data_IF_039840076978
#
_entry.id   IF_039840076978
#
_cell.length_a   1.000
_cell.length_b   1.000
_cell.length_c   1.000
_cell.angle_alpha   90.00
_cell.angle_beta   90.00
_cell.angle_gamma   90.00
#
_symmetry.space_group_name_H-M   'P 1'
#
loop_
_entity.id
_entity.type
_entity.pdbx_description
1 polymer ?
#
# COMPACT_ATOMS: atom_id res chain seq x y z
N UNK A 1 20.84 16.12 8.50
CA UNK A 1 19.39 16.37 7.88
C UNK A 1 18.90 16.14 6.65
N UNK A 2 18.30 15.42 6.74
CA UNK A 2 17.93 14.08 5.56
C UNK A 2 16.97 14.99 4.64
N UNK A 3 17.47 15.19 3.52
CA UNK A 3 16.91 15.96 2.34
C UNK A 3 15.74 14.49 1.68
N UNK A 4 14.68 14.52 1.45
CA UNK A 4 13.29 13.71 0.63
C UNK A 4 12.77 13.85 -0.33
N UNK A 5 13.60 13.71 -1.47
CA UNK A 5 12.52 14.53 -2.73
C UNK A 5 11.58 13.37 -3.43
N UNK A 6 10.76 14.45 -3.15
CA UNK A 6 9.36 13.55 -3.25
C UNK A 6 9.23 12.88 -4.96
N UNK A 7 8.48 11.81 -5.07
CA UNK A 7 8.69 11.13 -6.37
C UNK A 7 7.68 11.71 -7.35
N UNK A 8 8.08 11.60 -8.90
CA UNK A 8 7.88 12.38 -10.01
C UNK A 8 6.50 13.47 -9.82
N UNK A 9 6.51 14.02 -10.13
CA UNK A 9 4.88 15.00 -10.63
C UNK A 9 4.31 16.23 -9.96
N UNK A 10 5.18 15.83 -8.36
CA UNK A 10 4.56 17.51 -7.97
C UNK A 10 5.62 17.60 -7.31
N UNK A 11 7.17 18.52 -7.19
CA UNK A 11 8.47 18.03 -6.48
C UNK A 11 8.08 19.63 -5.39
N UNK A 12 7.83 18.54 -3.95
CA UNK A 12 7.85 19.24 -2.59
C UNK A 12 8.95 18.42 -2.38
N UNK A 13 9.95 19.00 -1.96
CA UNK A 13 11.19 18.53 -1.47
C UNK A 13 10.91 19.15 0.08
N UNK A 14 11.28 18.16 1.16
CA UNK A 14 10.40 17.71 2.28
C UNK A 14 12.18 17.95 2.86
N UNK A 15 12.45 19.15 4.00
CA UNK A 15 13.65 18.72 5.14
C UNK A 15 13.33 18.16 6.17
N UNK A 16 13.87 16.91 6.36
CA UNK A 16 13.43 16.57 8.23
C UNK A 16 14.75 16.61 8.84
N UNK A 17 14.61 17.05 10.04
CA UNK A 17 15.76 17.10 10.66
C UNK A 17 15.53 15.36 11.59
N UNK A 18 16.73 15.38 11.17
CA UNK A 18 16.55 13.87 12.14
C UNK A 18 17.99 13.42 12.61
N UNK A 19 18.05 12.28 13.33
CA UNK A 19 19.07 12.07 14.13
C UNK A 19 20.15 10.71 13.51
N UNK A 20 21.00 10.46 12.57
CA UNK A 20 21.83 9.62 12.03
C UNK A 20 21.43 8.07 12.79
N UNK A 21 21.74 7.95 13.94
CA UNK A 21 21.81 6.89 15.17
C UNK A 21 20.04 6.48 14.91
N UNK A 22 19.18 7.18 15.08
CA UNK A 22 18.10 6.74 15.04
C UNK A 22 17.28 6.36 13.90
N UNK A 23 17.69 6.68 12.76
CA UNK A 23 17.08 6.02 11.47
C UNK A 23 18.33 4.81 11.13
N UNK A 24 19.47 4.77 10.97
CA UNK A 24 20.09 3.35 11.46
C UNK A 24 19.65 2.40 12.12
N UNK A 25 18.48 2.60 13.58
CA UNK A 25 18.01 1.79 13.85
C UNK A 25 16.68 1.69 13.28
N UNK A 26 16.03 2.49 12.62
CA UNK A 26 14.45 2.28 12.51
C UNK A 26 14.45 1.43 11.15
N UNK A 27 15.73 1.49 10.43
CA UNK A 27 15.59 0.48 8.94
C UNK A 27 17.31 -0.06 8.62
N UNK A 28 17.17 -1.34 7.96
CA UNK A 28 18.37 -1.74 7.60
C UNK A 28 18.78 -0.93 6.46
N UNK A 29 17.84 -0.21 5.14
CA UNK A 29 18.10 0.22 4.35
C UNK A 29 18.96 1.29 4.65
N UNK A 30 18.89 2.18 5.67
CA UNK A 30 18.85 3.26 5.83
C UNK A 30 20.14 3.63 6.58
N UNK A 31 20.59 2.28 7.43
CA UNK A 31 21.67 1.96 8.18
C UNK A 31 22.65 1.62 7.08
N UNK A 32 22.68 0.63 5.96
CA UNK A 32 23.61 0.69 4.91
C UNK A 32 24.13 1.92 4.09
N UNK A 33 23.02 2.91 3.80
CA UNK A 33 23.60 3.94 3.23
C UNK A 33 24.04 5.01 4.33
N UNK A 34 23.84 5.07 5.35
CA UNK A 34 24.81 5.94 6.20
C UNK A 34 26.04 5.47 6.92
N UNK A 35 25.84 3.92 7.28
CA UNK A 35 27.08 3.48 7.57
C UNK A 35 28.44 2.74 6.74
N UNK A 36 27.46 2.20 5.03
CA UNK A 36 29.06 2.29 4.10
C UNK A 36 29.65 2.80 3.71
N UNK A 37 31.07 2.76 3.36
CA UNK A 37 31.65 3.38 2.51
C UNK A 37 30.94 4.09 1.72
N UNK A 38 29.96 4.45 0.71
CA UNK A 38 29.25 5.03 -0.03
C UNK A 38 29.39 7.10 0.42
N UNK A 39 29.12 7.40 -0.39
CA UNK A 39 29.47 9.09 -0.83
C UNK A 39 28.25 9.99 0.38
N UNK A 40 27.19 8.96 0.70
CA UNK A 40 26.56 9.49 1.47
C UNK A 40 27.13 9.74 3.04
N UNK A 41 27.85 8.58 3.52
CA UNK A 41 27.96 8.60 4.87
C UNK A 41 28.86 9.71 5.13
N UNK A 42 29.56 10.89 4.67
CA UNK A 42 30.34 11.72 4.57
C UNK A 42 29.81 13.14 3.94
N UNK A 43 28.51 12.78 3.76
CA UNK A 43 27.70 14.02 3.00
C UNK A 43 26.71 14.35 4.40
N UNK A 44 26.66 15.69 4.22
CA UNK A 44 25.71 16.25 5.13
C UNK A 44 24.33 15.70 5.33
N UNK A 45 23.25 15.50 3.92
CA UNK A 45 22.34 14.96 3.71
C UNK A 45 22.46 13.75 3.03
N UNK A 46 21.18 12.90 3.79
CA UNK A 46 20.70 11.64 2.76
C UNK A 46 19.64 12.29 2.01
N UNK A 47 19.79 11.85 0.85
CA UNK A 47 18.28 11.88 -0.24
C UNK A 47 18.11 10.89 -0.17
N UNK A 48 16.52 10.42 -0.11
CA UNK A 48 15.68 9.54 -0.59
C UNK A 48 15.14 9.74 -1.55
N UNK A 49 15.35 8.64 -2.70
CA UNK A 49 14.55 9.21 -4.34
C UNK A 49 12.92 8.26 -3.93
N UNK A 50 12.03 9.16 -4.46
CA UNK A 50 11.00 8.42 -4.52
C UNK A 50 9.84 8.31 -3.28
N UNK A 51 10.54 9.13 -2.11
CA UNK A 51 9.60 8.74 -0.86
C UNK A 51 8.78 10.02 -1.12
N UNK A 52 7.67 9.93 -0.13
CA UNK A 52 6.98 11.62 0.39
C UNK A 52 7.56 12.01 1.48
N UNK A 53 7.93 13.16 1.60
CA UNK A 53 8.33 13.40 2.94
C UNK A 53 7.43 13.53 3.56
N UNK A 54 6.20 13.61 3.47
CA UNK A 54 4.95 13.73 4.24
C UNK A 54 4.28 12.68 5.10
N UNK A 55 4.45 11.57 3.80
CA UNK A 55 4.29 9.94 4.48
C UNK A 55 5.48 9.44 5.32
N UNK A 56 6.90 9.82 4.75
CA UNK A 56 7.78 9.51 5.87
C UNK A 56 7.92 10.29 7.09
N UNK A 57 7.39 11.32 7.26
CA UNK A 57 7.33 12.11 8.57
C UNK A 57 6.20 11.40 9.55
N UNK A 58 4.77 10.81 8.72
CA UNK A 58 4.29 10.03 9.91
C UNK A 58 4.93 8.69 10.06
N UNK A 59 5.55 8.41 9.20
CA UNK A 59 6.14 6.66 9.69
C UNK A 59 7.01 6.75 10.56
N UNK A 60 7.75 8.04 10.78
CA UNK A 60 8.63 8.42 11.85
C UNK A 60 8.12 8.93 13.07
N UNK A 61 7.02 9.53 13.36
CA UNK A 61 6.06 9.75 13.94
C UNK A 61 5.52 8.47 14.74
N UNK A 62 5.04 7.62 13.66
CA UNK A 62 4.27 6.94 14.51
C UNK A 62 5.73 5.41 14.95
N UNK A 63 6.75 5.19 14.38
CA UNK A 63 7.89 4.61 14.93
C UNK A 63 8.18 4.97 16.47
N UNK A 64 8.39 6.38 16.32
CA UNK A 64 8.72 7.11 17.83
C UNK A 64 7.92 6.95 18.52
N UNK A 65 6.38 7.03 18.47
CA UNK A 65 4.99 6.87 19.32
C UNK A 65 4.55 7.77 19.73
N UNK A 66 5.03 9.07 18.89
CA UNK A 66 3.97 10.64 19.01
C UNK A 66 3.05 10.20 18.18
N UNK A 67 2.75 9.71 17.74
CA UNK A 67 1.42 9.79 16.85
C UNK A 67 0.72 8.55 16.28
N UNK A 68 -0.53 8.13 16.99
CA UNK A 68 -1.47 6.91 16.22
C UNK A 68 -1.93 6.72 15.06
N UNK A 69 -2.71 5.57 14.15
CA UNK A 69 -2.90 5.70 13.27
C UNK A 69 -4.68 6.46 12.83
N UNK A 70 -5.00 6.35 14.32
CA UNK A 70 -6.54 6.97 14.24
C UNK A 70 -7.46 7.83 13.60
N UNK A 71 -6.16 9.01 13.14
CA UNK A 71 -7.14 10.19 11.61
C UNK A 71 -6.83 9.58 10.62
N UNK A 72 -6.25 8.56 10.24
CA UNK A 72 -5.27 8.76 9.32
C UNK A 72 -6.47 7.85 8.10
N UNK A 73 -6.43 8.29 7.22
CA UNK A 73 -7.20 7.52 5.98
C UNK A 73 -6.44 5.83 5.77
N UNK A 74 -7.25 4.93 4.68
CA UNK A 74 -6.62 3.88 4.35
C UNK A 74 -5.53 3.88 3.44
N UNK A 75 -6.26 4.44 2.52
CA UNK A 75 -5.04 5.43 1.48
C UNK A 75 -3.81 6.06 2.17
N UNK A 76 -3.63 6.45 3.25
CA UNK A 76 -2.56 7.01 4.04
C UNK A 76 -1.66 6.21 4.16
N UNK A 77 -2.61 4.91 4.80
CA UNK A 77 -1.75 3.75 5.83
C UNK A 77 -0.94 3.00 4.92
N UNK A 78 -2.18 2.92 3.58
CA UNK A 78 -1.03 1.88 2.49
C UNK A 78 -0.13 2.74 2.14
N UNK A 79 -0.11 3.68 1.76
CA UNK A 79 0.75 4.67 1.13
C UNK A 79 2.23 4.36 2.28
N UNK A 80 1.49 4.60 3.44
CA UNK A 80 2.61 4.77 5.18
C UNK A 80 3.63 3.10 4.65
N UNK A 81 2.76 2.08 4.61
CA UNK A 81 3.62 0.98 4.68
C UNK A 81 4.13 0.49 3.45
N UNK A 82 3.64 0.80 1.97
CA UNK A 82 4.60 0.40 1.14
C UNK A 82 5.83 1.53 0.95
N UNK A 83 5.75 2.37 1.55
CA UNK A 83 7.35 3.34 2.01
C UNK A 83 8.27 2.39 3.56
N UNK A 84 7.19 2.33 3.98
CA UNK A 84 7.51 1.20 5.16
C UNK A 84 8.77 -0.16 4.81
N UNK A 85 8.14 -0.83 3.79
CA UNK A 85 8.51 -1.80 3.50
C UNK A 85 9.44 -1.49 2.16
N UNK A 86 9.73 -0.83 1.45
CA UNK A 86 11.01 -0.07 0.66
C UNK A 86 11.79 0.00 1.64
N UNK A 87 11.70 0.95 2.66
CA UNK A 87 12.94 1.17 3.41
C UNK A 87 12.93 0.17 4.51
N UNK A 88 12.35 -1.14 4.25
CA UNK A 88 12.62 -1.96 5.62
C UNK A 88 12.39 -2.35 7.01
N UNK A 89 11.64 -0.80 6.88
CA UNK A 89 11.01 -0.72 7.95
C UNK A 89 9.44 -2.42 8.71
N UNK A 90 10.63 -3.22 9.23
CA UNK A 90 9.45 -4.41 9.37
C UNK A 90 9.00 -4.21 10.29
N UNK A 91 9.28 -3.79 11.75
CA UNK A 91 8.13 -3.65 12.55
C UNK A 91 6.88 -2.84 12.32
N UNK A 92 7.41 -1.64 11.52
CA UNK A 92 6.19 -0.68 11.01
C UNK A 92 5.36 -1.21 10.28
N UNK A 93 5.92 -1.56 9.00
CA UNK A 93 5.24 -2.36 8.36
C UNK A 93 4.77 -3.09 8.33
N UNK A 94 4.81 -3.88 9.27
CA UNK A 94 3.84 -5.39 10.24
C UNK A 94 2.57 -4.88 11.01
N UNK A 95 2.83 -3.63 11.98
CA UNK A 95 1.96 -3.15 12.35
C UNK A 95 0.91 -2.14 11.56
N UNK A 96 1.39 -1.64 10.62
CA UNK A 96 0.64 -0.83 8.96
C UNK A 96 -0.47 -1.61 8.46
N UNK A 97 0.40 -3.08 8.15
CA UNK A 97 -0.13 -4.25 7.30
C UNK A 97 -1.53 -4.72 8.57
N UNK A 98 -1.02 -4.95 9.69
CA UNK A 98 -2.56 -5.47 10.33
C UNK A 98 -3.32 -4.29 10.92
N UNK A 99 -3.22 -3.15 10.61
CA UNK A 99 -4.28 -1.85 10.55
C UNK A 99 -5.31 -1.46 9.45
N UNK A 100 -4.48 -2.37 8.44
CA UNK A 100 -4.85 -2.42 7.17
C UNK A 100 -6.02 -3.75 7.31
N UNK A 101 -4.90 -4.58 7.44
CA UNK A 101 -6.06 -5.85 7.27
C UNK A 101 -7.25 -5.85 8.12
N UNK A 102 -7.10 -5.29 9.74
CA UNK A 102 -8.18 -5.06 10.41
C UNK A 102 -9.62 -4.12 10.25
N UNK A 103 -9.17 -3.20 9.16
CA UNK A 103 -10.21 -2.38 8.42
C UNK A 103 -11.14 -3.06 7.47
N UNK A 104 -10.78 -4.00 7.20
CA UNK A 104 -10.50 -4.78 5.65
C UNK A 104 -12.17 -5.18 5.68
N UNK A 105 -13.37 -4.71 4.75
CA UNK A 105 -14.34 -5.03 5.04
C UNK A 105 -14.84 -5.22 3.52
N UNK A 106 -16.29 -5.52 3.05
CA UNK A 106 -16.40 -6.13 1.74
C UNK A 106 -16.64 -4.44 1.21
N UNK A 107 -16.86 -3.25 1.60
CA UNK A 107 -16.82 -2.50 0.72
C UNK A 107 -15.57 -1.84 0.18
N UNK A 108 -14.75 -2.13 1.05
CA UNK A 108 -13.80 -1.50 0.58
C UNK A 108 -12.41 -2.64 0.45
N UNK A 109 -13.36 -3.65 0.22
CA UNK A 109 -12.00 -5.05 -0.29
C UNK A 109 -11.38 -4.76 -2.09
N UNK A 110 -12.53 -4.43 -2.61
CA UNK A 110 -12.33 -4.19 -3.85
C UNK A 110 -10.61 -2.55 -3.83
N UNK A 111 -10.96 -2.06 -3.37
CA UNK A 111 -9.95 -1.06 -3.54
C UNK A 111 -8.81 -1.13 -2.45
N UNK A 112 -8.61 -1.98 -1.46
CA UNK A 112 -7.53 -2.34 -0.99
C UNK A 112 -6.76 -3.59 -1.64
N UNK A 113 -7.47 -4.17 -2.50
CA UNK A 113 -7.01 -5.18 -3.17
C UNK A 113 -5.96 -4.93 -4.27
N UNK A 114 -6.44 -3.88 -4.74
CA UNK A 114 -6.27 -2.72 -6.31
C UNK A 114 -4.87 -2.03 -5.85
N UNK A 115 -4.99 -1.74 -4.64
CA UNK A 115 -4.14 -0.97 -4.24
C UNK A 115 -2.98 -1.89 -3.23
N UNK A 116 -3.13 -2.61 -2.42
CA UNK A 116 -1.67 -3.48 -2.47
C UNK A 116 -1.34 -4.29 -3.56
N UNK A 117 -1.83 -4.70 -4.69
CA UNK A 117 -1.32 -5.25 -5.60
C UNK A 117 -0.25 -3.78 -6.17
N UNK A 118 -0.78 -3.29 -6.53
CA UNK A 118 0.07 -1.77 -7.07
C UNK A 118 1.27 -1.36 -6.31
N UNK A 119 0.93 -1.09 -5.03
CA UNK A 119 2.21 -0.91 -3.92
C UNK A 119 2.60 -1.99 -3.24
N UNK A 120 2.87 -3.73 -3.93
CA UNK A 120 3.45 -4.71 -3.63
C UNK A 120 3.54 -5.30 -2.20
N UNK A 121 2.12 -4.87 -1.70
CA UNK A 121 1.72 -4.97 -0.22
C UNK A 121 1.55 -6.50 -0.44
N UNK A 122 2.39 -7.70 -0.41
CA UNK A 122 1.80 -9.01 -0.45
C UNK A 122 0.90 -9.44 0.50
N UNK A 123 1.00 -9.47 1.72
CA UNK A 123 0.17 -9.58 2.86
C UNK A 123 -1.22 -9.15 2.87
N UNK A 124 -1.34 -7.94 2.76
CA UNK A 124 -2.84 -7.34 2.69
C UNK A 124 -3.57 -7.66 1.46
N UNK A 125 -2.13 -8.05 0.16
CA UNK A 125 -3.37 -8.45 -1.10
C UNK A 125 -3.38 -9.87 -0.54
N UNK A 126 -3.02 -10.62 -0.08
CA UNK A 126 -3.23 -12.22 0.07
C UNK A 126 -4.92 -11.86 0.91
N UNK A 127 -4.73 -11.01 2.35
CA UNK A 127 -6.00 -11.10 3.12
C UNK A 127 -7.01 -10.54 2.30
N UNK A 128 -6.68 -9.70 1.50
CA UNK A 128 -7.96 -9.00 0.26
C UNK A 128 -8.48 -10.01 -0.24
N UNK A 129 -7.90 -10.81 -1.30
CA UNK A 129 -7.97 -11.94 -1.85
C UNK A 129 -8.77 -12.99 -1.23
N UNK A 130 -8.41 -13.19 -0.38
CA UNK A 130 -9.08 -14.29 0.51
C UNK A 130 -11.04 -13.94 0.98
N UNK A 131 -10.62 -12.62 1.54
CA UNK A 131 -12.24 -11.77 1.70
C UNK A 131 -12.97 -11.94 -0.02
N UNK A 132 -12.26 -11.38 -0.92
CA UNK A 132 -12.90 -11.23 -1.85
C UNK A 132 -13.24 -12.33 -2.52
N UNK A 133 -12.74 -13.65 -2.22
CA UNK A 133 -12.80 -15.01 -2.77
C UNK A 133 -13.93 -15.60 -2.24
N UNK A 134 -13.98 -15.63 -0.22
CA UNK A 134 -15.06 -15.84 0.44
C UNK A 134 -16.51 -15.34 -0.17
N UNK A 135 -16.49 -14.13 -0.30
CA UNK A 135 -17.47 -13.34 -0.03
C UNK A 135 -18.16 -12.55 -1.90
N UNK A 136 -17.28 -13.20 -2.46
CA UNK A 136 -17.45 -12.60 -3.82
C UNK A 136 -18.86 -12.17 -4.54
N UNK A 137 -20.00 -12.19 -4.24
CA UNK A 137 -21.15 -11.66 -4.53
C UNK A 137 -21.40 -10.63 -4.04
N UNK A 138 -21.36 -10.33 -2.76
CA UNK A 138 -21.23 -9.17 -1.85
C UNK A 138 -20.18 -8.25 -2.62
N UNK A 139 -18.95 -8.31 -2.36
CA UNK A 139 -18.03 -7.75 -2.63
C UNK A 139 -18.10 -6.94 -4.79
N UNK A 140 -18.67 -8.04 -5.25
CA UNK A 140 -19.03 -7.64 -6.82
C UNK A 140 -20.00 -6.92 -6.71
N UNK A 141 -20.79 -6.37 -5.75
CA UNK A 141 -21.84 -5.39 -5.85
C UNK A 141 -21.20 -4.05 -5.15
N UNK A 142 -19.95 -4.05 -5.17
CA UNK A 142 -19.36 -2.55 -4.46
C UNK A 142 -18.97 -1.76 -5.51
N UNK A 143 -18.38 -0.27 -5.45
CA UNK A 143 -17.86 0.35 -6.05
C UNK A 143 -16.47 -0.11 -6.45
N UNK A 144 -15.68 -0.71 -4.64
CA UNK A 144 -14.61 -1.04 -5.11
C UNK A 144 -14.14 -2.05 -6.30
N UNK A 145 -15.12 -2.93 -6.70
CA UNK A 145 -15.11 -3.93 -7.20
C UNK A 145 -15.02 -3.66 -9.19
N UNK A 146 -16.28 -2.65 -9.31
CA UNK A 146 -16.66 -1.81 -10.54
C UNK A 146 -15.71 -0.89 -10.93
N UNK A 147 -14.73 -1.00 -10.26
CA UNK A 147 -13.42 0.12 -10.38
C UNK A 147 -11.96 -0.86 -10.53
N UNK A 148 -12.12 -2.43 -10.55
CA UNK A 148 -10.86 -3.11 -11.04
C UNK A 148 -10.83 -3.13 -12.11
N UNK A 149 -9.35 -3.12 -12.65
CA UNK A 149 -8.82 -3.43 -13.77
C UNK A 149 -8.90 -5.06 -14.28
N UNK A 150 -9.34 -5.20 -15.34
CA UNK A 150 -9.67 -6.03 -16.32
C UNK A 150 -8.76 -7.51 -15.77
N UNK A 151 -7.40 -7.13 -15.01
CA UNK A 151 -6.90 -8.27 -14.57
C UNK A 151 -6.45 -8.89 -12.90
N UNK A 152 -7.46 -8.04 -12.72
CA UNK A 152 -7.65 -8.22 -11.22
C UNK A 152 -8.87 -8.82 -11.16
N UNK A 153 -9.92 -8.45 -11.94
CA UNK A 153 -11.31 -8.80 -11.94
C UNK A 153 -11.00 -10.41 -12.54
N UNK A 154 -10.39 -10.93 -13.61
CA UNK A 154 -9.88 -11.63 -14.47
C UNK A 154 -9.27 -12.61 -12.98
N UNK A 155 -8.29 -12.38 -12.25
CA UNK A 155 -7.52 -13.11 -11.32
C UNK A 155 -8.49 -13.51 -10.57
N UNK A 156 -9.49 -12.86 -10.16
CA UNK A 156 -10.55 -13.52 -9.23
C UNK A 156 -11.14 -14.59 -9.93
N UNK A 157 -11.94 -14.29 -10.83
CA UNK A 157 -13.10 -15.46 -11.39
C UNK A 157 -12.25 -16.50 -12.23
N UNK A 158 -11.20 -16.60 -12.23
CA UNK A 158 -10.30 -17.66 -12.64
C UNK A 158 -10.00 -18.23 -11.85
N UNK A 159 -9.98 -18.13 -10.32
CA UNK A 159 -9.24 -18.79 -8.86
C UNK A 159 -9.99 -19.97 -8.80
N UNK A 160 -9.62 -21.43 -8.59
CA UNK A 160 -10.36 -22.19 -8.07
C UNK A 160 -11.02 -21.92 -6.67
N UNK A 161 -10.46 -21.16 -6.03
CA UNK A 161 -10.84 -21.35 -4.35
C UNK A 161 -12.22 -20.28 -4.32
N UNK A 162 -12.70 -19.70 -5.29
CA UNK A 162 -14.00 -18.92 -5.50
C UNK A 162 -14.97 -19.42 -5.05
N UNK A 163 -15.82 -18.51 -4.02
CA UNK A 163 -17.41 -18.79 -3.56
C UNK A 163 -18.19 -18.07 -3.85
N UNK A 164 -19.04 -19.11 -5.13
CA UNK A 164 -19.91 -18.49 -5.25
C UNK A 164 -21.51 -19.39 -4.81
N UNK A 165 -22.44 -19.38 -5.17
CA UNK A 165 -23.61 -19.59 -4.50
C UNK A 165 -24.11 -20.16 -6.04
N UNK A 166 -23.91 -19.94 -7.48
CA UNK A 166 -24.23 -20.35 -8.52
C UNK A 166 -23.17 -20.26 -9.29
N UNK A 167 -22.70 -20.40 -10.59
CA UNK A 167 -21.70 -20.04 -11.82
C UNK A 167 -22.34 -18.72 -12.12
N UNK A 168 -23.68 -18.80 -12.67
CA UNK A 168 -23.91 -17.46 -13.15
C UNK A 168 -23.59 -16.44 -12.36
N UNK A 169 -23.55 -16.36 -11.38
CA UNK A 169 -23.34 -15.48 -10.28
C UNK A 169 -21.83 -14.62 -10.74
N UNK A 170 -21.29 -15.20 -11.06
CA UNK A 170 -19.69 -15.33 -11.28
C UNK A 170 -20.11 -14.31 -13.00
N UNK A 171 -20.31 -15.18 -14.00
CA UNK A 171 -20.86 -14.52 -15.24
C UNK A 171 -21.67 -12.86 -14.72
N UNK A 172 -22.65 -13.28 -14.19
CA UNK A 172 -23.15 -12.24 -13.73
C UNK A 172 -22.91 -10.80 -13.35
N UNK A 173 -21.85 -10.80 -12.34
CA UNK A 173 -20.66 -9.77 -11.57
C UNK A 173 -19.84 -9.55 -12.73
N UNK A 174 -19.02 -10.42 -13.86
CA UNK A 174 -18.32 -9.46 -14.88
C UNK A 174 -19.20 -9.03 -15.78
N UNK A 175 -20.64 -9.45 -16.29
CA UNK A 175 -21.07 -8.32 -16.91
C UNK A 175 -21.40 -7.27 -16.46
N UNK A 176 -21.63 -6.90 -15.08
CA UNK A 176 -22.36 -6.22 -14.44
C UNK A 176 -21.21 -4.91 -13.86
N UNK A 177 -19.59 -5.25 -14.22
CA UNK A 177 -18.62 -4.46 -14.46
C UNK A 177 -18.53 -3.77 -15.79
N UNK A 178 -18.40 -5.49 -16.77
CA UNK A 178 -18.20 -4.22 -17.96
C UNK A 178 -19.31 -3.06 -18.18
N UNK A 179 -20.59 -3.61 -17.89
CA UNK A 179 -21.63 -2.42 -18.17
C UNK A 179 -21.07 -1.06 -17.05
N UNK A 180 -20.78 -1.65 -15.99
CA UNK A 180 -19.85 0.18 -14.97
C UNK A 180 -18.74 0.59 -16.10
N UNK A 181 -18.32 0.51 -16.93
CA UNK A 181 -17.20 0.87 -17.80
C UNK A 181 -15.89 0.40 -17.25
N UNK A 182 -15.92 -1.41 -17.20
CA UNK A 182 -14.97 -1.73 -16.69
C UNK A 182 -13.55 -1.27 -16.95
N UNK A 183 -12.83 -1.36 -16.38
CA UNK A 183 -11.39 -0.23 -16.84
C UNK A 183 -11.44 -0.24 -18.64
N UNK A 184 -11.93 0.96 -18.79
CA UNK A 184 -11.71 2.20 -20.01
C UNK A 184 -10.03 1.77 -20.37
N UNK A 185 -10.16 0.86 -21.67
CA UNK A 185 -9.36 0.77 -22.74
C UNK A 185 -8.33 2.13 -22.66
N UNK A 186 -7.56 2.14 -21.98
CA UNK A 186 -6.90 3.65 -22.54
C UNK A 186 -5.68 2.63 -23.27
N UNK A 187 -5.46 3.01 -24.42
CA UNK A 187 -5.23 2.25 -25.97
C UNK A 187 -3.86 3.82 -25.98
#
# INVERSE_FOLDING_TARGET
>A
LIYINGAHGRSTKTNLPANRFLLCMSSEVLHKMICRPFSECKAPRLELEDVDGAVYSDILDLWCGKEGLGDKSLDCIMAMASVADRLGMTEVGAALEEAITGQLSVDVCGDVLMGSMRLGLGRVEAAARVLALERFEEVAGTEGFMRMDEGAVGSLVDDDALSVSREEAALEAVVGWMKAGGASCEG
#
